data_IF_672888823802
#
_entry.id   IF_672888823802
#
_cell.length_a   1.000
_cell.length_b   1.000
_cell.length_c   1.000
_cell.angle_alpha   90.00
_cell.angle_beta   90.00
_cell.angle_gamma   90.00
#
_symmetry.space_group_name_H-M   'P 1'
#
loop_
_entity.id
_entity.type
_entity.pdbx_description
1 polymer ?
#
# COMPACT_ATOMS: atom_id res chain seq x y z
N UNK A 1 -2.21 -28.25 -36.14
CA UNK A 1 -3.03 -29.04 -36.08
C UNK A 1 -2.66 -30.40 -35.30
N UNK A 2 -3.67 -30.31 -34.57
CA UNK A 2 -4.28 -31.11 -33.23
C UNK A 2 -4.34 -30.37 -31.62
N UNK A 3 -5.44 -29.43 -31.44
CA UNK A 3 -6.89 -30.16 -31.23
C UNK A 3 -6.62 -30.56 -30.28
N UNK A 4 -6.94 -30.05 -29.19
CA UNK A 4 -7.46 -30.38 -27.47
C UNK A 4 -7.75 -29.31 -26.68
N UNK A 5 -8.42 -28.91 -25.58
CA UNK A 5 -10.16 -29.78 -25.98
C UNK A 5 -10.30 -29.09 -24.36
N UNK A 6 -11.95 -28.25 -24.59
CA UNK A 6 -12.44 -27.39 -23.77
C UNK A 6 -12.54 -28.43 -22.29
N UNK A 7 -11.47 -27.98 -21.48
CA UNK A 7 -11.43 -28.36 -19.99
C UNK A 7 -12.80 -26.94 -19.37
N UNK A 8 -14.10 -27.29 -19.50
CA UNK A 8 -15.04 -26.67 -18.71
C UNK A 8 -14.71 -26.33 -17.05
N UNK A 9 -14.12 -25.47 -16.58
CA UNK A 9 -13.62 -24.98 -15.41
C UNK A 9 -14.20 -26.08 -14.16
N UNK A 10 -14.01 -27.22 -14.27
CA UNK A 10 -14.06 -27.68 -13.10
C UNK A 10 -14.54 -27.09 -11.52
N UNK A 11 -15.37 -26.30 -11.35
CA UNK A 11 -15.15 -25.33 -9.74
C UNK A 11 -14.65 -26.86 -8.76
N UNK A 12 -13.48 -26.73 -8.43
CA UNK A 12 -13.15 -28.17 -7.92
C UNK A 12 -14.10 -27.56 -6.04
N UNK A 13 -14.59 -28.16 -5.60
CA UNK A 13 -15.21 -28.00 -4.38
C UNK A 13 -14.40 -27.91 -3.16
N UNK A 14 -13.16 -28.56 -3.38
CA UNK A 14 -12.08 -27.97 -2.39
C UNK A 14 -11.15 -27.23 -2.83
N UNK A 15 -11.65 -26.32 -3.21
CA UNK A 15 -11.14 -25.10 -3.73
C UNK A 15 -11.00 -24.06 -2.30
N UNK A 16 -9.36 -23.44 -1.56
CA UNK A 16 -9.40 -23.04 -0.96
C UNK A 16 -9.90 -21.45 -1.50
N UNK A 17 -10.54 -20.60 -0.48
CA UNK A 17 -11.01 -19.22 -0.76
C UNK A 17 -10.30 -18.36 0.43
N UNK A 18 -10.01 -17.22 -0.50
CA UNK A 18 -9.14 -16.18 0.16
C UNK A 18 -10.84 -15.30 0.80
N UNK A 19 -10.33 -14.22 1.68
CA UNK A 19 -11.41 -13.38 2.01
C UNK A 19 -12.31 -12.25 0.70
N UNK A 20 -11.34 -11.86 -0.14
CA UNK A 20 -11.90 -11.03 -1.37
C UNK A 20 -12.08 -12.14 -2.53
N UNK A 21 -12.02 -13.66 -2.01
CA UNK A 21 -12.49 -14.57 -3.06
C UNK A 21 -14.15 -14.86 -2.98
N UNK A 22 -14.43 -15.01 -1.34
CA UNK A 22 -15.40 -14.97 -0.59
C UNK A 22 -16.51 -13.94 -0.82
N UNK A 23 -15.57 -12.66 -0.56
CA UNK A 23 -16.63 -11.78 -1.20
C UNK A 23 -17.09 -11.84 -2.36
N UNK A 24 -16.52 -11.89 -3.54
CA UNK A 24 -16.91 -12.15 -4.55
C UNK A 24 -17.62 -13.13 -4.67
N UNK A 25 -17.69 -14.16 -4.25
CA UNK A 25 -19.07 -14.99 -4.47
C UNK A 25 -20.04 -14.83 -3.58
N UNK A 26 -20.05 -13.78 -3.17
CA UNK A 26 -20.97 -13.52 -2.45
C UNK A 26 -21.82 -12.27 -3.25
N UNK A 27 -21.40 -11.80 -4.55
CA UNK A 27 -21.82 -10.87 -5.31
C UNK A 27 -22.08 -9.22 -5.05
N UNK A 28 -21.16 -9.27 -4.19
CA UNK A 28 -20.92 -7.51 -3.56
C UNK A 28 -21.88 -7.61 -2.10
N UNK A 29 -22.86 -8.61 -1.31
CA UNK A 29 -23.58 -8.63 -0.26
C UNK A 29 -22.46 -8.89 0.51
N UNK A 30 -21.27 -8.73 0.36
CA UNK A 30 -20.54 -8.68 2.07
C UNK A 30 -19.04 -8.30 1.15
N UNK A 31 -18.39 -7.69 1.59
CA UNK A 31 -17.41 -7.08 1.81
C UNK A 31 -15.91 -8.07 2.23
N UNK A 32 -14.85 -8.38 2.09
CA UNK A 32 -13.90 -9.08 2.33
C UNK A 32 -13.68 -8.47 3.47
N UNK A 33 -14.13 -7.22 4.47
CA UNK A 33 -13.81 -7.07 5.69
C UNK A 33 -14.67 -7.88 6.73
N UNK A 34 -16.33 -8.21 5.98
CA UNK A 34 -16.92 -8.61 6.39
C UNK A 34 -16.67 -9.70 6.65
N UNK A 35 -16.15 -11.38 5.65
CA UNK A 35 -15.59 -12.51 6.03
C UNK A 35 -14.64 -12.47 6.71
N UNK A 36 -13.62 -11.28 6.86
CA UNK A 36 -12.77 -11.51 8.15
C UNK A 36 -13.31 -11.58 9.59
N UNK A 37 -14.03 -10.52 9.43
CA UNK A 37 -15.02 -10.38 10.92
C UNK A 37 -15.98 -11.99 11.27
N UNK A 38 -15.98 -12.25 10.28
CA UNK A 38 -16.62 -13.92 10.31
C UNK A 38 -15.36 -14.70 11.20
N UNK A 39 -14.70 -14.65 10.53
CA UNK A 39 -13.56 -15.53 10.42
C UNK A 39 -13.25 -15.19 12.09
N UNK A 40 -13.07 -14.11 12.65
CA UNK A 40 -12.58 -13.44 13.97
C UNK A 40 -14.03 -14.20 15.10
N UNK A 41 -15.27 -14.08 14.86
CA UNK A 41 -16.48 -14.50 15.52
C UNK A 41 -16.98 -16.10 15.20
N UNK A 42 -15.72 -16.59 14.63
CA UNK A 42 -15.91 -18.27 14.48
C UNK A 42 -17.38 -18.70 13.62
N UNK A 43 -17.68 -17.59 13.50
CA UNK A 43 -19.22 -17.58 12.72
C UNK A 43 -19.25 -18.59 11.13
N UNK A 44 -17.70 -18.13 10.65
CA UNK A 44 -17.20 -19.38 9.30
C UNK A 44 -16.23 -19.71 9.55
N UNK A 45 -16.13 -21.25 9.11
CA UNK A 45 -14.89 -21.82 9.89
C UNK A 45 -13.98 -21.92 8.15
N UNK A 46 -12.47 -21.99 9.16
CA UNK A 46 -11.49 -21.08 8.41
C UNK A 46 -10.33 -22.19 8.84
N UNK A 47 -9.60 -22.04 7.84
CA UNK A 47 -7.94 -22.79 8.63
C UNK A 47 -7.32 -21.78 7.91
N UNK A 48 -5.53 -21.74 8.98
CA UNK A 48 -4.63 -21.54 9.25
C UNK A 48 -3.33 -21.64 8.21
N UNK A 49 -3.41 -20.98 7.20
CA UNK A 49 -1.80 -21.69 6.37
C UNK A 49 -1.17 -20.96 6.93
N UNK A 50 0.17 -21.24 7.50
CA UNK A 50 1.15 -20.53 7.72
C UNK A 50 2.48 -20.31 7.10
N UNK A 51 2.20 -21.30 5.81
CA UNK A 51 2.98 -20.86 4.76
C UNK A 51 2.81 -18.76 3.91
N UNK A 52 1.28 -18.74 4.70
CA UNK A 52 1.03 -17.54 3.81
C UNK A 52 0.97 -16.49 4.69
N UNK A 53 1.98 -14.73 4.52
CA UNK A 53 2.61 -14.62 5.61
C UNK A 53 1.22 -13.83 6.43
N UNK A 54 1.36 -12.94 7.23
CA UNK A 54 0.28 -12.67 8.71
C UNK A 54 -1.16 -11.83 8.17
N UNK A 55 -0.97 -11.07 6.97
CA UNK A 55 -2.13 -10.68 6.27
C UNK A 55 -2.96 -11.24 5.30
N UNK A 56 -2.69 -12.13 4.97
CA UNK A 56 -3.45 -13.66 4.04
C UNK A 56 -3.29 -15.18 4.29
N UNK A 57 -2.89 -15.12 5.86
CA UNK A 57 -3.08 -16.48 5.63
C UNK A 57 -4.31 -17.74 6.47
N UNK A 58 -5.98 -16.58 6.61
CA UNK A 58 -7.00 -16.97 6.88
C UNK A 58 -7.78 -17.59 5.47
N UNK A 59 -8.26 -18.84 5.32
CA UNK A 59 -8.63 -19.56 3.82
C UNK A 59 -10.22 -20.42 4.45
N UNK A 60 -11.31 -20.43 3.68
CA UNK A 60 -12.25 -21.02 3.79
C UNK A 60 -12.80 -22.07 3.02
N UNK A 61 -12.71 -23.28 2.86
CA UNK A 61 -13.53 -24.31 2.10
C UNK A 61 -14.24 -23.58 1.01
N UNK A 62 -14.52 -23.93 -0.17
CA UNK A 62 -15.48 -23.30 -0.41
C UNK A 62 -16.97 -23.47 -0.39
N UNK A 63 -17.10 -25.26 0.18
CA UNK A 63 -18.41 -25.96 -0.03
C UNK A 63 -18.81 -25.16 1.60
N UNK A 64 -17.94 -24.96 2.71
CA UNK A 64 -18.32 -24.19 3.75
C UNK A 64 -19.15 -23.11 3.65
N UNK A 65 -18.18 -22.27 2.68
CA UNK A 65 -18.43 -20.93 2.01
C UNK A 65 -19.75 -20.64 2.06
N UNK A 66 -20.17 -21.37 0.44
CA UNK A 66 -21.48 -21.43 0.01
C UNK A 66 -22.61 -22.10 0.42
N UNK A 67 -22.61 -23.31 1.68
CA UNK A 67 -23.45 -23.40 3.10
C UNK A 67 -23.41 -22.42 3.35
N UNK A 68 -22.49 -21.44 4.50
CA UNK A 68 -22.94 -20.70 5.19
C UNK A 68 -23.48 -19.35 4.72
N UNK A 69 -22.97 -18.62 2.94
CA UNK A 69 -23.96 -18.15 2.44
C UNK A 69 -24.82 -18.42 2.69
N UNK A 70 -25.40 -19.50 1.66
CA UNK A 70 -27.11 -19.89 1.84
C UNK A 70 -27.72 -19.97 3.00
N UNK A 71 -27.05 -20.19 3.90
CA UNK A 71 -27.63 -20.11 5.69
C UNK A 71 -28.44 -18.67 5.96
N UNK A 72 -27.36 -18.17 5.37
CA UNK A 72 -26.98 -16.52 5.78
C UNK A 72 -27.49 -15.59 5.35
N UNK A 73 -27.81 -15.72 4.03
CA UNK A 73 -28.48 -14.93 3.10
C UNK A 73 -29.48 -15.77 2.33
N UNK A 74 -29.91 -16.86 2.42
CA UNK A 74 -30.99 -17.74 1.89
C UNK A 74 -32.16 -17.01 2.07
N UNK A 75 -32.84 -16.29 3.41
CA UNK A 75 -33.75 -15.56 3.42
C UNK A 75 -33.78 -14.49 2.50
N UNK A 76 -32.51 -13.52 1.95
CA UNK A 76 -32.45 -12.63 1.36
C UNK A 76 -32.08 -12.65 0.30
N UNK A 77 -31.89 -13.92 -0.40
CA UNK A 77 -31.61 -14.38 -2.16
C UNK A 77 -33.09 -14.67 -2.50
N UNK A 78 -34.53 -15.28 -1.58
CA UNK A 78 -35.27 -15.14 -2.07
C UNK A 78 -36.71 -13.78 -1.56
N UNK A 79 -35.59 -13.40 -1.07
CA UNK A 79 -36.04 -11.89 -0.38
C UNK A 79 -36.41 -10.83 -0.93
N UNK A 80 -35.39 -10.78 -2.16
CA UNK A 80 -35.42 -9.66 -2.90
C UNK A 80 -36.30 -9.97 -4.53
N UNK A 81 -37.29 -10.01 -3.76
CA UNK A 81 -38.52 -9.48 -4.26
C UNK A 81 -39.16 -8.25 -3.50
N UNK A 82 -38.71 -7.16 -4.07
CA UNK A 82 -39.68 -6.05 -3.96
C UNK A 82 -40.51 -5.92 -3.48
N UNK A 83 -40.40 -5.91 -2.00
CA UNK A 83 -41.95 -5.74 -1.15
C UNK A 83 -42.79 -4.16 -2.19
N UNK A 84 -43.84 -4.43 -2.56
CA UNK A 84 -44.98 -3.48 -2.94
C UNK A 84 -44.69 -1.80 -3.38
N UNK A 85 -44.24 -1.90 -4.43
CA UNK A 85 -45.19 -1.06 -5.42
C UNK A 85 -46.29 -1.35 -5.50
N UNK A 86 -47.63 -0.67 -5.17
CA UNK A 86 -48.79 -1.38 -5.92
C UNK A 86 -49.18 -1.68 -7.25
N UNK A 87 -49.59 -2.62 -6.85
CA UNK A 87 -50.09 -3.30 -8.24
C UNK A 87 -51.20 -2.91 -9.42
N UNK A 88 -51.06 -3.70 -10.53
CA UNK A 88 -51.97 -3.60 -11.45
C UNK A 88 -51.36 -2.18 -12.54
N UNK A 89 -50.32 -2.38 -13.39
CA UNK A 89 -50.09 -2.36 -14.23
C UNK A 89 -49.98 -3.34 -15.17
N UNK A 90 -50.69 -4.20 -16.02
CA UNK A 90 -50.17 -4.69 -17.09
C UNK A 90 -48.92 -5.28 -17.67
N UNK A 91 -48.82 -6.08 -18.14
CA UNK A 91 -47.80 -6.80 -18.70
C UNK A 91 -47.47 -5.88 -19.84
N UNK A 92 -46.64 -5.11 -19.83
CA UNK A 92 -46.55 -4.17 -21.07
C UNK A 92 -45.12 -4.43 -21.72
N UNK A 93 -44.97 -5.51 -22.44
CA UNK A 93 -43.51 -5.22 -22.90
C UNK A 93 -42.92 -3.89 -23.13
N UNK A 94 -41.68 -3.96 -22.87
CA UNK A 94 -41.14 -2.74 -22.82
C UNK A 94 -41.03 -2.63 -23.99
N UNK A 95 -41.48 -0.42 -24.27
CA UNK A 95 -41.77 -0.85 -25.84
C UNK A 95 -40.03 -0.43 -26.37
N UNK A 96 -39.80 -0.63 -27.49
CA UNK A 96 -38.11 -0.69 -28.12
C UNK A 96 -37.83 0.83 -27.94
N UNK A 97 -38.80 2.03 -27.90
CA UNK A 97 -37.97 3.50 -27.19
C UNK A 97 -37.91 3.04 -25.89
N UNK A 98 -38.40 2.62 -24.91
CA UNK A 98 -37.96 2.58 -23.30
C UNK A 98 -36.85 2.05 -23.04
N UNK A 99 -36.22 0.84 -23.97
CA UNK A 99 -35.05 -0.04 -24.67
C UNK A 99 -34.04 1.32 -24.44
N UNK A 100 -33.88 1.87 -25.79
CA UNK A 100 -33.32 2.86 -26.21
C UNK A 100 -32.73 3.92 -25.37
N UNK A 101 -33.75 4.35 -24.41
CA UNK A 101 -33.61 5.57 -23.56
C UNK A 101 -32.96 4.77 -22.38
N UNK A 102 -33.34 3.99 -22.07
CA UNK A 102 -32.48 3.00 -20.78
C UNK A 102 -30.68 2.75 -21.46
N UNK A 103 -30.85 2.21 -22.79
CA UNK A 103 -29.45 1.80 -23.77
C UNK A 103 -28.57 3.10 -23.44
N UNK A 104 -29.22 4.22 -24.12
CA UNK A 104 -28.25 5.60 -24.02
C UNK A 104 -28.07 6.06 -22.65
N UNK A 105 -28.71 5.65 -21.62
CA UNK A 105 -28.85 6.21 -20.26
C UNK A 105 -27.46 5.58 -19.66
N UNK A 106 -27.73 4.26 -19.91
CA UNK A 106 -26.25 3.14 -19.38
C UNK A 106 -25.08 3.60 -20.23
N UNK A 107 -25.15 3.57 -21.22
CA UNK A 107 -24.26 4.23 -22.18
C UNK A 107 -23.40 5.71 -21.57
N UNK A 108 -24.39 6.94 -21.38
CA UNK A 108 -23.91 8.14 -20.72
C UNK A 108 -23.26 7.57 -19.69
N UNK A 109 -24.04 6.96 -18.16
CA UNK A 109 -23.34 6.61 -17.40
C UNK A 109 -21.91 6.04 -17.35
N UNK A 110 -21.97 5.24 -18.57
CA UNK A 110 -20.58 4.09 -18.92
C UNK A 110 -19.66 5.34 -18.98
N UNK A 111 -20.02 5.90 -20.04
CA UNK A 111 -19.30 7.28 -20.54
C UNK A 111 -18.46 8.16 -19.33
N UNK A 112 -19.34 8.64 -18.62
CA UNK A 112 -19.20 9.63 -17.20
C UNK A 112 -18.46 8.71 -16.51
N UNK A 113 -18.35 7.43 -16.18
CA UNK A 113 -17.54 6.57 -15.72
C UNK A 113 -16.42 6.00 -15.70
N UNK A 114 -16.15 6.07 -16.82
CA UNK A 114 -14.78 6.36 -17.48
C UNK A 114 -14.03 7.64 -17.48
N UNK A 115 -14.54 8.40 -17.80
CA UNK A 115 -14.44 10.08 -17.21
C UNK A 115 -13.78 10.00 -16.18
N UNK A 116 -14.52 10.10 -14.89
CA UNK A 116 -13.94 9.63 -13.62
C UNK A 116 -12.87 8.83 -13.38
N UNK A 117 -12.64 8.14 -14.32
CA UNK A 117 -11.36 6.94 -13.86
C UNK A 117 -10.34 7.31 -14.77
N UNK A 118 -10.46 7.95 -15.82
CA UNK A 118 -9.40 8.76 -16.57
C UNK A 118 -8.86 9.98 -15.51
N UNK A 119 -9.53 10.78 -15.31
CA UNK A 119 -9.49 12.03 -14.08
C UNK A 119 -8.79 11.55 -12.53
N UNK A 120 -9.20 10.06 -12.49
CA UNK A 120 -8.63 9.56 -10.88
C UNK A 120 -7.31 9.24 -11.29
N UNK A 121 -6.63 8.66 -12.62
CA UNK A 121 -5.51 7.88 -13.33
C UNK A 121 -4.85 9.41 -12.92
N UNK A 122 -5.27 10.14 -14.04
CA UNK A 122 -4.45 11.62 -14.19
C UNK A 122 -3.64 12.06 -12.63
N UNK A 123 -4.47 12.59 -11.86
CA UNK A 123 -4.47 13.08 -10.53
C UNK A 123 -3.23 11.92 -9.42
N UNK A 124 -3.48 10.55 -9.91
CA UNK A 124 -2.72 9.75 -9.43
C UNK A 124 -1.40 9.81 -9.95
N UNK A 125 -1.04 10.02 -11.19
CA UNK A 125 0.06 10.17 -12.02
C UNK A 125 0.96 11.60 -11.50
N UNK A 126 0.18 12.50 -11.92
CA UNK A 126 0.31 13.98 -10.98
C UNK A 126 0.75 13.75 -9.68
N UNK A 127 0.33 13.11 -8.60
CA UNK A 127 0.78 12.75 -7.58
C UNK A 127 2.02 12.05 -6.91
N UNK A 128 1.86 10.90 -8.06
CA UNK A 128 3.19 10.31 -8.00
C UNK A 128 4.59 11.15 -8.67
N UNK A 129 4.40 12.13 -9.80
CA UNK A 129 5.46 13.10 -10.22
C UNK A 129 5.64 14.07 -8.86
N UNK A 130 4.86 14.72 -8.20
CA UNK A 130 4.86 15.35 -7.56
C UNK A 130 5.40 14.73 -6.09
N UNK A 131 5.60 13.71 -5.95
CA UNK A 131 6.23 12.88 -4.72
C UNK A 131 7.78 12.97 -5.41
N UNK A 132 7.70 12.05 -6.40
CA UNK A 132 9.20 12.10 -7.15
C UNK A 132 10.14 13.29 -7.15
N UNK A 133 9.27 14.46 -7.43
CA UNK A 133 9.64 16.11 -7.54
C UNK A 133 10.03 16.48 -5.75
N UNK A 134 9.56 16.30 -4.96
CA UNK A 134 9.99 16.58 -3.65
C UNK A 134 10.83 15.36 -3.09
N UNK A 135 11.16 14.09 -2.98
CA UNK A 135 12.07 12.96 -3.18
C UNK A 135 13.35 13.75 -3.91
N UNK A 136 13.63 14.04 -5.02
CA UNK A 136 14.61 14.44 -5.74
C UNK A 136 15.17 15.72 -5.01
N UNK A 137 14.29 16.93 -4.68
CA UNK A 137 14.40 18.12 -4.04
C UNK A 137 15.23 17.87 -2.20
N UNK A 138 14.66 16.52 -1.51
CA UNK A 138 15.36 16.14 -0.22
C UNK A 138 16.77 15.60 -0.48
N UNK A 139 16.74 14.85 -1.72
CA UNK A 139 17.74 14.47 -1.81
C UNK A 139 19.32 14.92 -1.97
N UNK A 140 18.42 16.54 -3.00
CA UNK A 140 19.57 17.58 -3.18
C UNK A 140 20.04 18.31 -1.80
N UNK A 141 18.98 18.26 -1.08
CA UNK A 141 19.25 19.06 0.29
C UNK A 141 20.20 18.41 1.57
N UNK A 142 19.78 17.29 1.35
CA UNK A 142 21.03 16.33 2.50
C UNK A 142 22.40 15.93 1.77
N UNK A 143 22.69 16.14 0.42
CA UNK A 143 24.15 16.66 -0.12
C UNK A 143 24.46 17.91 0.13
N UNK A 144 24.12 19.19 0.04
CA UNK A 144 23.86 20.25 0.79
C UNK A 144 24.48 20.00 2.08
N UNK A 145 23.51 19.27 2.72
CA UNK A 145 23.41 19.33 4.71
C UNK A 145 25.49 18.51 4.96
N UNK A 146 25.48 17.24 3.99
CA UNK A 146 26.58 16.44 3.46
C UNK A 146 27.94 17.32 3.52
N UNK A 147 27.99 18.14 2.62
CA UNK A 147 29.15 19.13 2.02
C UNK A 147 29.19 20.14 3.36
N UNK A 148 28.25 21.17 4.08
CA UNK A 148 28.45 21.54 4.77
C UNK A 148 29.02 21.15 6.21
N UNK A 149 28.77 20.03 6.59
CA UNK A 149 28.90 19.40 7.57
C UNK A 149 30.34 18.99 7.54
N UNK A 150 31.05 18.31 6.14
CA UNK A 150 32.47 17.81 6.05
C UNK A 150 33.25 19.51 5.88
N UNK A 151 32.81 20.38 5.22
CA UNK A 151 33.79 21.80 5.62
C UNK A 151 33.41 22.32 7.13
N UNK A 152 32.83 21.71 8.39
CA UNK A 152 32.86 22.24 9.48
C UNK A 152 33.65 20.83 10.14
N UNK A 153 34.00 20.19 9.98
CA UNK A 153 34.94 18.99 10.25
C UNK A 153 36.25 19.46 10.10
N UNK A 154 36.48 19.88 8.53
CA UNK A 154 38.23 20.26 7.93
C UNK A 154 37.84 21.69 8.94
N UNK A 155 37.58 22.42 9.44
CA UNK A 155 37.56 24.15 9.77
C UNK A 155 38.33 23.36 11.05
N UNK A 156 37.08 22.36 12.23
CA UNK A 156 37.73 21.93 13.26
C UNK A 156 39.17 21.06 13.39
N UNK A 157 39.35 20.42 12.40
CA UNK A 157 40.53 19.99 12.07
C UNK A 157 41.73 20.99 12.14
N UNK A 158 41.08 21.52 11.43
CA UNK A 158 42.69 22.96 10.86
C UNK A 158 42.88 23.85 12.31
N UNK A 159 41.67 23.91 12.54
CA UNK A 159 41.74 24.87 14.61
C UNK A 159 42.27 24.16 15.35
N UNK A 160 42.47 22.98 15.21
CA UNK A 160 43.17 21.97 16.38
C UNK A 160 44.72 21.53 16.01
N UNK A 161 45.06 21.51 15.02
CA UNK A 161 46.54 22.07 14.16
C UNK A 161 47.00 23.15 14.93
N UNK A 162 46.54 24.00 14.55
CA UNK A 162 46.70 25.79 15.00
C UNK A 162 47.07 25.83 16.60
N UNK A 163 46.12 25.24 17.01
CA UNK A 163 46.21 25.08 18.58
C UNK A 163 47.60 24.24 19.44
N UNK A 164 47.67 23.23 18.43
CA UNK A 164 48.74 21.99 18.64
C UNK A 164 50.32 22.72 18.44
N UNK A 165 49.97 23.65 17.36
CA UNK A 165 51.27 24.50 16.92
C UNK A 165 51.53 25.56 17.98
N UNK A 166 50.55 26.07 18.60
CA UNK A 166 50.65 27.34 19.72
C UNK A 166 50.80 26.84 20.65
N UNK A 167 50.53 25.76 21.20
CA UNK A 167 50.66 24.76 22.63
C UNK A 167 52.08 23.98 22.17
N UNK A 168 52.84 24.04 21.00
CA UNK A 168 54.39 23.43 21.10
C UNK A 168 55.15 24.69 21.20
N UNK A 169 54.95 26.06 19.94
CA UNK A 169 55.77 27.36 20.63
C UNK A 169 55.69 27.81 21.54
N UNK A 170 54.48 27.60 22.77
CA UNK A 170 54.63 28.16 24.03
C UNK A 170 55.09 27.20 25.29
N UNK A 171 54.93 25.60 24.97
CA UNK A 171 56.12 24.85 25.36
C UNK A 171 57.56 25.14 25.13
N UNK A 172 58.25 25.46 23.92
CA UNK A 172 59.51 26.48 23.65
C UNK A 172 60.28 27.58 24.48
N UNK A 173 58.82 28.59 24.15
CA UNK A 173 59.13 29.45 24.75
C UNK A 173 59.39 29.98 26.28
N UNK A 174 58.52 28.64 27.12
CA UNK A 174 58.89 28.46 28.51
C UNK A 174 59.35 27.37 29.06
N UNK A 175 60.00 26.91 27.95
CA UNK A 175 61.73 25.50 28.41
C UNK A 175 62.05 26.52 29.02
N UNK A 176 62.06 27.02 30.71
CA UNK A 176 63.43 27.38 31.35
C UNK A 176 64.48 26.88 31.01
N UNK A 177 65.75 28.24 30.71
CA UNK A 177 67.53 28.27 30.13
C UNK A 177 67.66 27.32 31.01
N UNK A 178 68.11 25.90 31.28
CA UNK A 178 68.25 24.99 31.53
C UNK A 178 69.70 24.65 31.41
N UNK A 179 71.05 25.20 31.25
CA UNK A 179 71.89 25.25 31.60
C UNK A 179 73.22 25.64 30.75
N UNK A 180 73.25 27.01 30.81
CA UNK A 180 74.67 27.81 30.18
C UNK A 180 75.19 28.21 31.25
N UNK A 181 74.41 27.75 32.89
CA UNK A 181 75.00 28.28 33.67
C UNK A 181 76.07 27.60 34.85
N UNK A 182 76.56 26.50 34.08
CA UNK A 182 77.52 25.31 34.65
C UNK A 182 78.86 25.15 34.22
N UNK A 183 79.09 25.76 32.84
CA UNK A 183 80.31 25.37 32.48
C UNK A 183 81.75 26.55 32.12
N UNK A 184 81.03 28.07 33.22
CA UNK A 184 82.29 28.75 32.91
C UNK A 184 83.06 28.92 34.14
N UNK A 185 82.35 27.90 35.17
CA UNK A 185 83.10 27.88 36.54
C UNK A 185 84.13 26.49 36.59
N UNK A 186 85.11 26.29 35.71
CA UNK A 186 86.28 24.94 35.44
C UNK A 186 87.14 25.57 34.71
N UNK A 187 87.48 26.85 34.97
CA UNK A 187 89.42 26.98 34.86
C UNK A 187 90.18 27.51 36.43
#
# INVERSE_FOLDING_TARGET
MTMHDGASGAIDPDEWLTADRIAELSRGQVKANTVRAWWRTGALEFEVFPELGAKSNKRSRRSAVESFLRRKLGAQLDDIRPASMPELGTSRQPRVADLVDTLTSVKAAADSAMQALIAEAERNAQMAEAQAAISRAQAEADTIRAEADAKRVETLKHLQNVFRGYDLALTTYLQPETLEALDSHAE
#
